data_IF_014590276756
#
_entry.id   IF_014590276756
#
_cell.length_a   1.000
_cell.length_b   1.000
_cell.length_c   1.000
_cell.angle_alpha   90.00
_cell.angle_beta   90.00
_cell.angle_gamma   90.00
#
_symmetry.space_group_name_H-M   'P 1'
#
loop_
_entity.id
_entity.type
_entity.pdbx_description
1 polymer ?
#
# COMPACT_ATOMS: atom_id res chain seq x y z
N UNK A 1 34.97 -15.92 -27.98
CA UNK A 1 34.45 -16.25 -26.65
C UNK A 1 33.68 -15.23 -26.19
N UNK A 2 32.52 -15.68 -25.82
CA UNK A 2 31.52 -14.39 -25.78
C UNK A 2 31.54 -14.40 -24.21
N UNK A 3 31.70 -12.79 -23.78
CA UNK A 3 31.42 -12.63 -22.66
C UNK A 3 30.44 -12.31 -22.28
N UNK A 4 29.63 -13.31 -21.30
CA UNK A 4 28.44 -13.53 -20.87
C UNK A 4 27.87 -12.05 -19.89
N UNK A 5 27.45 -11.30 -20.38
CA UNK A 5 26.53 -10.40 -19.40
C UNK A 5 25.90 -10.82 -18.15
N UNK A 6 26.51 -10.56 -16.87
CA UNK A 6 25.73 -11.27 -15.66
C UNK A 6 24.28 -10.56 -15.80
N UNK A 7 23.64 -11.00 -15.64
CA UNK A 7 22.37 -10.44 -15.20
C UNK A 7 22.11 -9.23 -14.64
N UNK A 8 21.13 -8.19 -14.51
CA UNK A 8 21.14 -7.16 -13.19
C UNK A 8 20.63 -7.65 -12.23
N UNK A 9 21.19 -7.43 -10.92
CA UNK A 9 21.13 -7.72 -9.70
C UNK A 9 19.18 -7.28 -9.26
N UNK A 10 18.53 -8.20 -9.37
CA UNK A 10 17.30 -8.23 -9.00
C UNK A 10 17.30 -7.68 -7.73
N UNK A 11 17.55 -6.34 -7.25
CA UNK A 11 17.56 -5.79 -6.03
C UNK A 11 16.51 -4.87 -6.49
N UNK A 12 15.16 -5.05 -5.96
CA UNK A 12 13.68 -3.90 -6.39
C UNK A 12 14.14 -2.69 -5.57
N UNK A 13 14.50 -1.54 -6.41
CA UNK A 13 14.75 -0.15 -5.94
C UNK A 13 13.81 -0.01 -4.94
N UNK A 14 14.44 0.30 -3.63
CA UNK A 14 13.00 1.09 -2.48
C UNK A 14 11.99 1.75 -3.02
N UNK A 15 12.67 2.80 -3.90
CA UNK A 15 11.26 3.51 -4.92
C UNK A 15 10.21 2.46 -5.59
N UNK A 16 10.52 1.41 -5.56
CA UNK A 16 9.74 1.21 -6.54
C UNK A 16 8.29 0.29 -5.85
N UNK A 17 8.60 -0.38 -4.26
CA UNK A 17 8.00 -0.79 -3.57
C UNK A 17 6.51 -0.51 -3.87
N UNK A 18 6.13 0.69 -3.44
CA UNK A 18 4.96 1.31 -3.85
C UNK A 18 4.04 1.66 -4.89
N UNK A 19 5.00 1.88 -6.05
CA UNK A 19 4.49 1.50 -7.18
C UNK A 19 4.34 0.49 -7.81
N UNK A 20 4.73 -0.72 -7.66
CA UNK A 20 4.45 -2.14 -7.59
C UNK A 20 3.19 -2.33 -6.42
N UNK A 21 3.53 -2.32 -5.79
CA UNK A 21 1.87 -3.13 -4.87
C UNK A 21 0.95 -1.94 -5.29
N UNK A 22 1.14 -0.52 -5.65
CA UNK A 22 -0.32 0.20 -5.86
C UNK A 22 -0.78 -0.18 -7.28
N UNK A 23 0.14 -0.91 -8.50
CA UNK A 23 -0.27 -1.37 -9.87
C UNK A 23 -0.92 -2.38 -9.62
N UNK A 24 -0.51 -3.68 -8.31
CA UNK A 24 -1.12 -4.80 -7.93
C UNK A 24 -2.74 -4.08 -7.28
N UNK A 25 -2.73 -3.06 -6.70
CA UNK A 25 -4.06 -2.89 -6.15
C UNK A 25 -4.99 -2.11 -7.31
N UNK A 26 -4.43 -1.47 -8.29
CA UNK A 26 -5.04 -0.97 -9.73
C UNK A 26 -5.57 -2.18 -10.36
N UNK A 27 -4.36 -3.35 -10.57
CA UNK A 27 -4.87 -4.51 -10.84
C UNK A 27 -6.42 -5.00 -10.08
N UNK A 28 -6.32 -5.37 -9.27
CA UNK A 28 -7.01 -5.88 -8.39
C UNK A 28 -8.65 -5.22 -8.43
N UNK A 29 -8.43 -3.66 -8.67
CA UNK A 29 -10.04 -2.93 -8.72
C UNK A 29 -10.13 -3.60 -9.90
N UNK A 30 -9.68 -3.16 -11.18
CA UNK A 30 -9.98 -3.64 -11.85
C UNK A 30 -10.66 -4.78 -12.55
N UNK A 31 -9.77 -6.29 -12.09
CA UNK A 31 -10.12 -8.01 -12.16
C UNK A 31 -10.97 -8.20 -11.61
N UNK A 32 -11.31 -7.43 -10.40
CA UNK A 32 -12.42 -8.09 -8.89
C UNK A 32 -12.08 -9.80 -9.31
N UNK A 33 -11.27 -10.44 -8.83
CA UNK A 33 -10.96 -11.85 -8.40
C UNK A 33 -11.82 -12.06 -7.04
N UNK A 34 -12.63 -13.41 -7.08
CA UNK A 34 -13.27 -13.67 -5.97
C UNK A 34 -12.78 -14.16 -4.50
N UNK A 35 -11.28 -14.50 -4.58
CA UNK A 35 -10.60 -15.07 -3.48
C UNK A 35 -9.67 -13.47 -2.98
N UNK A 36 -9.77 -12.07 -3.75
CA UNK A 36 -8.92 -11.04 -3.53
C UNK A 36 -8.99 -10.82 -1.91
N UNK A 37 -8.59 -10.77 -0.77
CA UNK A 37 -8.64 -9.51 0.37
C UNK A 37 -8.94 -8.31 -0.48
N UNK A 38 -8.01 -7.90 -1.38
CA UNK A 38 -8.30 -6.51 -2.20
C UNK A 38 -9.60 -6.21 -2.72
N UNK A 39 -9.81 -7.21 -3.53
CA UNK A 39 -11.21 -7.06 -4.17
C UNK A 39 -12.22 -6.82 -3.72
N UNK A 40 -12.29 -7.98 -2.59
CA UNK A 40 -12.99 -7.77 -1.61
C UNK A 40 -13.72 -6.14 -0.70
N UNK A 41 -12.40 -5.25 -0.65
CA UNK A 41 -12.18 -3.75 -0.12
C UNK A 41 -13.04 -3.07 -1.32
N UNK A 42 -13.01 -3.50 -2.46
CA UNK A 42 -13.49 -2.52 -3.50
C UNK A 42 -14.82 -3.02 -3.87
N UNK A 43 -15.15 -4.37 -3.65
CA UNK A 43 -16.61 -4.58 -3.98
C UNK A 43 -17.71 -4.93 -2.11
N UNK A 44 -17.25 -4.60 -1.36
CA UNK A 44 -17.62 -4.44 0.12
C UNK A 44 -19.26 -3.66 0.11
N UNK A 45 -20.09 -4.32 0.58
CA UNK A 45 -21.02 -3.69 0.48
C UNK A 45 -21.40 -2.05 1.37
N UNK A 46 -20.44 -1.89 2.27
CA UNK A 46 -20.53 -0.69 2.86
C UNK A 46 -19.76 0.02 1.67
N UNK A 47 -18.92 -0.10 0.97
CA UNK A 47 -18.32 0.55 -0.10
C UNK A 47 -16.92 1.26 0.33
N UNK A 48 -16.70 2.78 0.23
CA UNK A 48 -15.12 3.35 0.91
C UNK A 48 -15.23 3.18 2.32
N UNK A 49 -16.38 3.13 3.29
CA UNK A 49 -16.43 3.10 4.49
C UNK A 49 -15.91 2.21 5.28
N UNK A 50 -15.86 1.06 4.21
CA UNK A 50 -14.95 -0.47 4.79
C UNK A 50 -13.62 -0.04 4.72
N UNK A 51 -12.94 0.49 4.02
CA UNK A 51 -11.32 0.56 4.04
C UNK A 51 -11.48 2.13 4.73
N UNK A 52 -12.01 2.75 5.62
CA UNK A 52 -11.99 3.92 6.56
C UNK A 52 -11.74 3.38 7.32
N UNK A 53 -12.82 2.45 7.94
CA UNK A 53 -13.06 1.60 9.51
C UNK A 53 -11.25 1.09 9.30
N UNK A 54 -11.06 0.25 8.42
CA UNK A 54 -9.62 -0.12 8.16
C UNK A 54 -8.56 0.95 8.85
N UNK A 55 -8.79 1.92 7.98
CA UNK A 55 -8.01 3.04 8.06
C UNK A 55 -7.75 3.58 9.63
N UNK A 56 -8.72 3.96 9.74
CA UNK A 56 -8.92 4.28 11.55
C UNK A 56 -8.20 3.35 12.48
N UNK A 57 -8.76 2.00 12.29
CA UNK A 57 -8.16 0.83 12.96
C UNK A 57 -6.69 0.66 13.24
N UNK A 58 -5.97 0.40 11.82
CA UNK A 58 -4.84 0.27 11.67
C UNK A 58 -4.01 2.04 12.07
N UNK A 59 -4.42 3.08 12.26
CA UNK A 59 -3.85 4.38 12.95
C UNK A 59 -3.92 4.25 14.47
N UNK A 60 -5.17 3.03 14.58
CA UNK A 60 -5.41 3.32 16.12
C UNK A 60 -4.02 2.44 16.69
N UNK A 61 -3.84 1.53 16.25
CA UNK A 61 -3.24 0.25 16.37
C UNK A 61 -1.36 0.81 16.62
N UNK A 62 -1.19 1.18 15.56
CA UNK A 62 -0.03 2.03 15.15
C UNK A 62 0.17 2.69 16.44
N UNK A 63 -0.57 3.84 16.80
CA UNK A 63 -0.44 3.98 17.99
C UNK A 63 -0.38 3.66 19.42
N UNK A 64 -1.32 2.49 19.69
CA UNK A 64 -0.73 1.59 20.38
C UNK A 64 1.00 0.90 20.43
N UNK A 65 1.27 0.57 19.27
CA UNK A 65 2.28 0.07 19.58
C UNK A 65 3.79 0.99 19.82
N UNK A 66 3.62 2.32 18.69
CA UNK A 66 4.12 3.22 19.20
C UNK A 66 4.74 3.45 20.79
N UNK A 67 3.64 3.68 21.56
CA UNK A 67 3.60 3.76 22.55
C UNK A 67 3.77 2.84 24.08
N UNK A 68 3.42 1.69 23.45
CA UNK A 68 4.06 0.46 24.01
C UNK A 68 5.47 0.01 24.16
N UNK A 69 6.30 1.11 23.02
CA UNK A 69 7.89 0.44 22.36
C UNK A 69 8.02 -0.75 21.57
N UNK A 70 6.56 -1.12 20.85
CA UNK A 70 6.96 -2.25 20.23
C UNK A 70 7.19 -2.44 18.36
N UNK A 71 8.78 -2.18 18.37
CA UNK A 71 8.69 -2.24 16.82
C UNK A 71 8.63 -3.11 16.15
N UNK A 72 8.31 -4.28 16.38
CA UNK A 72 7.72 -5.36 15.40
C UNK A 72 6.11 -4.73 14.88
N UNK A 73 5.41 -4.92 15.83
CA UNK A 73 4.10 -4.49 15.57
C UNK A 73 3.60 -3.02 15.06
N UNK A 74 4.72 -2.44 15.61
CA UNK A 74 4.83 -0.84 14.91
C UNK A 74 5.22 -0.81 13.50
N UNK A 75 6.30 -1.46 12.92
CA UNK A 75 6.37 -2.33 11.68
C UNK A 75 4.77 -2.99 10.90
N UNK A 76 4.38 -3.44 11.65
CA UNK A 76 3.53 -4.27 10.99
C UNK A 76 2.02 -3.15 10.98
N UNK A 77 1.82 -2.34 11.69
CA UNK A 77 0.78 -1.66 11.43
C UNK A 77 0.86 -0.05 10.72
N UNK A 78 2.22 0.16 10.69
CA UNK A 78 2.84 1.55 9.29
C UNK A 78 2.34 0.35 7.96
N UNK A 79 2.94 -0.70 7.86
CA UNK A 79 2.66 -1.68 6.32
C UNK A 79 0.99 -1.13 6.23
N UNK A 80 0.34 -1.99 7.26
CA UNK A 80 -1.17 -1.95 7.34
C UNK A 80 -2.02 -0.44 6.72
N UNK A 81 -1.54 0.35 7.37
CA UNK A 81 -2.15 1.96 7.19
C UNK A 81 -1.28 2.52 5.90
N UNK A 82 -0.25 2.00 5.65
CA UNK A 82 -0.40 2.52 4.32
C UNK A 82 -0.67 1.73 3.02
N UNK A 83 -0.99 0.64 3.18
CA UNK A 83 -1.75 -0.22 2.05
C UNK A 83 -2.94 0.15 2.33
N UNK A 84 -4.15 0.42 3.26
CA UNK A 84 -5.12 1.15 3.40
C UNK A 84 -5.33 2.57 2.84
N UNK A 85 -4.28 2.93 2.87
CA UNK A 85 -4.18 4.17 2.57
C UNK A 85 -4.07 4.37 1.08
N UNK A 86 -3.37 3.39 0.14
CA UNK A 86 -2.93 2.93 -1.46
C UNK A 86 -4.40 2.68 -1.57
N UNK A 87 -5.33 1.88 -1.29
CA UNK A 87 -6.37 1.34 -1.44
C UNK A 87 -7.54 2.73 -1.41
N UNK A 88 -7.73 3.31 -0.41
CA UNK A 88 -8.32 4.62 -0.74
C UNK A 88 -7.86 5.54 -2.14
N UNK A 89 -6.98 5.79 -1.99
CA UNK A 89 -6.35 6.48 -3.20
C UNK A 89 -6.33 5.88 -4.62
N UNK A 90 -6.51 4.75 -4.76
CA UNK A 90 -7.11 4.02 -5.45
C UNK A 90 -8.71 4.43 -6.16
N UNK A 91 -9.29 3.92 -5.09
CA UNK A 91 -10.40 4.45 -5.07
C UNK A 91 -10.82 6.02 -4.97
N UNK A 92 -10.00 6.81 -4.90
CA UNK A 92 -10.24 8.20 -4.92
C UNK A 92 -9.45 8.97 -6.49
N UNK A 93 -9.24 7.68 -7.45
CA UNK A 93 -8.67 7.77 -8.84
C UNK A 93 -7.57 8.74 -8.40
N UNK A 94 -6.64 8.76 -7.17
CA UNK A 94 -5.54 9.10 -7.15
C UNK A 94 -4.29 8.53 -7.44
N UNK A 95 -3.00 8.50 -7.97
CA UNK A 95 -2.44 7.46 -8.06
C UNK A 95 -0.92 7.70 -6.62
N UNK A 96 0.50 7.12 -6.74
CA UNK A 96 1.22 7.13 -6.26
C UNK A 96 1.99 8.28 -6.06
N UNK A 97 2.09 8.83 -7.47
CA UNK A 97 2.47 10.34 -7.82
C UNK A 97 1.82 11.13 -7.56
N UNK A 98 0.85 11.48 -7.08
CA UNK A 98 0.29 12.38 -6.48
C UNK A 98 0.54 12.38 -5.44
N UNK A 99 0.54 11.31 -4.23
CA UNK A 99 1.17 11.70 -2.89
C UNK A 99 2.64 11.85 -2.97
N UNK A 100 3.30 11.01 -3.91
CA UNK A 100 4.88 12.11 -3.75
C UNK A 100 4.98 13.38 -4.08
N UNK A 101 4.26 13.83 -5.40
CA UNK A 101 4.17 15.30 -5.50
C UNK A 101 4.01 15.76 -4.06
N UNK A 102 3.08 15.64 -3.29
CA UNK A 102 2.76 16.74 -2.04
C UNK A 102 3.69 16.08 -0.96
N UNK A 103 3.91 15.05 -0.68
CA UNK A 103 5.29 14.62 0.07
C UNK A 103 6.85 15.89 -0.19
N UNK A 104 7.18 15.73 -1.50
CA UNK A 104 8.14 16.37 -2.04
C UNK A 104 8.07 18.10 -1.54
N UNK A 105 6.96 18.72 -1.45
CA UNK A 105 6.95 19.87 -0.78
C UNK A 105 6.94 20.26 0.46
N UNK A 106 7.31 19.04 1.38
CA UNK A 106 7.46 19.06 2.78
C UNK A 106 9.01 18.68 2.70
N UNK A 107 9.53 17.81 2.41
CA UNK A 107 11.35 18.30 2.09
C UNK A 107 12.11 19.60 2.54
#
# INVERSE_FOLDING_TARGET
MSTGEAPPDGGTDTDDVLDELFAVIESRKAELPEDSYTASLFTHEKGENAVLEKLGEESTELLLAAKDDDREELAHEAADLVYHLLVLLAMKEMDVADLRAELAERR
#
